data_IF_563590817139
#
_entry.id   IF_563590817139
#
_cell.length_a   1.000
_cell.length_b   1.000
_cell.length_c   1.000
_cell.angle_alpha   90.00
_cell.angle_beta   90.00
_cell.angle_gamma   90.00
#
_symmetry.space_group_name_H-M   'P 1'
#
loop_
_entity.id
_entity.type
_entity.pdbx_description
1 polymer ?
#
# COMPACT_ATOMS: atom_id res chain seq x y z
N UNK A 1 -21.13 28.21 -75.15
CA UNK A 1 -21.80 29.00 -74.18
C UNK A 1 -20.57 29.36 -73.23
N UNK A 2 -20.56 30.87 -73.34
CA UNK A 2 -21.12 32.39 -72.50
C UNK A 2 -21.17 31.89 -71.19
N UNK A 3 -21.21 32.53 -70.25
CA UNK A 3 -20.56 34.39 -70.12
C UNK A 3 -19.57 34.39 -69.05
N UNK A 4 -18.68 35.51 -69.31
CA UNK A 4 -17.48 36.47 -68.88
C UNK A 4 -18.59 37.13 -67.95
N UNK A 5 -18.02 37.64 -66.60
CA UNK A 5 -18.00 39.20 -66.17
C UNK A 5 -16.91 39.38 -65.02
N UNK A 6 -15.90 40.19 -65.37
CA UNK A 6 -15.69 41.58 -65.23
C UNK A 6 -15.55 42.17 -63.82
N UNK A 7 -14.75 43.21 -62.96
CA UNK A 7 -13.53 43.96 -63.48
C UNK A 7 -13.35 44.62 -62.47
N UNK A 8 -11.95 45.03 -62.37
CA UNK A 8 -11.44 45.72 -61.96
C UNK A 8 -11.09 47.15 -61.07
N UNK A 9 -10.07 47.91 -60.87
CA UNK A 9 -9.67 48.91 -59.90
C UNK A 9 -9.71 48.64 -58.60
N UNK A 10 -8.15 49.07 -58.11
CA UNK A 10 -7.16 50.26 -58.15
C UNK A 10 -7.01 50.74 -57.27
N UNK A 11 -6.09 51.52 -56.15
CA UNK A 11 -5.38 51.85 -55.19
C UNK A 11 -6.16 52.59 -54.85
N UNK A 12 -6.47 53.31 -53.59
CA UNK A 12 -6.27 54.56 -52.98
C UNK A 12 -5.75 54.75 -51.59
N UNK A 13 -4.70 54.85 -50.52
CA UNK A 13 -4.48 55.13 -49.72
C UNK A 13 -4.93 55.94 -48.44
N UNK A 14 -4.59 55.34 -47.41
CA UNK A 14 -4.54 56.51 -46.24
C UNK A 14 -3.94 55.77 -44.92
N UNK A 15 -2.62 55.42 -44.97
CA UNK A 15 -2.15 56.33 -43.83
C UNK A 15 -2.71 56.65 -42.67
N UNK A 16 -1.87 56.53 -41.09
CA UNK A 16 -1.47 56.62 -40.07
C UNK A 16 -0.44 56.38 -39.26
N UNK A 17 0.57 57.07 -39.01
CA UNK A 17 1.12 56.89 -37.81
C UNK A 17 2.09 55.49 -37.24
N UNK A 18 3.19 55.51 -38.17
CA UNK A 18 4.46 54.86 -36.55
C UNK A 18 4.21 55.57 -35.26
N UNK A 19 4.41 55.03 -34.50
CA UNK A 19 5.10 55.34 -32.96
C UNK A 19 5.38 54.32 -32.01
N UNK A 20 6.49 54.52 -31.84
CA UNK A 20 7.47 53.70 -31.04
C UNK A 20 6.56 54.02 -29.58
N UNK A 21 6.36 53.23 -28.59
CA UNK A 21 5.92 53.49 -27.49
C UNK A 21 7.17 52.84 -26.38
N UNK A 22 8.28 53.37 -26.38
CA UNK A 22 8.86 53.29 -25.21
C UNK A 22 7.76 52.94 -23.92
N UNK A 23 8.12 51.36 -23.38
CA UNK A 23 7.35 51.26 -21.92
C UNK A 23 8.63 51.08 -20.71
N UNK A 24 8.16 51.85 -19.77
CA UNK A 24 9.24 51.72 -18.78
C UNK A 24 8.62 50.92 -17.38
N UNK A 25 9.71 49.86 -17.08
CA UNK A 25 9.60 48.82 -16.23
C UNK A 25 9.43 49.90 -15.42
N UNK A 26 8.50 50.15 -14.83
CA UNK A 26 8.08 50.42 -13.46
C UNK A 26 8.04 49.59 -12.26
N UNK A 27 9.40 49.42 -11.75
CA UNK A 27 9.37 48.22 -10.68
C UNK A 27 8.59 48.73 -8.95
N UNK A 28 6.95 48.22 -9.75
CA UNK A 28 6.74 48.45 -8.39
C UNK A 28 6.95 47.72 -7.54
N UNK A 29 7.32 47.90 -6.04
CA UNK A 29 7.56 47.06 -5.36
C UNK A 29 6.13 46.93 -4.47
N UNK A 30 5.64 45.69 -4.78
CA UNK A 30 4.72 44.91 -4.31
C UNK A 30 4.85 44.47 -3.05
N UNK A 31 4.12 44.83 -2.46
CA UNK A 31 4.11 44.11 -0.60
C UNK A 31 4.58 42.86 -0.22
N UNK A 32 5.44 42.12 -0.27
CA UNK A 32 5.65 41.14 -0.15
C UNK A 32 5.11 40.41 1.53
N UNK A 33 3.68 40.10 1.09
CA UNK A 33 2.78 39.61 1.92
C UNK A 33 3.19 38.06 2.38
N UNK A 34 3.88 38.36 3.40
CA UNK A 34 4.69 37.40 4.36
C UNK A 34 3.44 36.14 4.48
N UNK A 35 3.84 35.08 3.90
CA UNK A 35 2.99 34.33 3.76
C UNK A 35 2.85 33.42 4.64
N UNK A 36 1.77 33.55 5.89
CA UNK A 36 1.58 32.60 7.07
C UNK A 36 2.49 31.16 6.84
N UNK A 37 3.31 31.72 7.83
CA UNK A 37 3.85 29.81 8.09
C UNK A 37 2.37 28.77 7.98
N UNK A 38 2.52 27.99 6.71
CA UNK A 38 1.32 26.69 6.97
C UNK A 38 0.54 26.55 8.68
N UNK A 39 -0.17 26.77 8.44
CA UNK A 39 -0.98 26.25 9.90
C UNK A 39 -0.06 25.36 10.18
N UNK A 40 0.51 25.08 11.07
CA UNK A 40 1.07 23.43 11.79
C UNK A 40 0.07 22.03 11.73
N UNK A 41 0.56 21.67 10.37
CA UNK A 41 -0.97 20.43 10.56
C UNK A 41 -0.82 19.44 11.98
N UNK A 42 -1.67 20.28 12.61
CA UNK A 42 -2.17 18.55 13.31
C UNK A 42 -2.32 17.52 12.78
N UNK A 43 -1.22 16.80 13.03
CA UNK A 43 -1.32 15.80 12.24
C UNK A 43 -1.96 15.04 13.43
N UNK A 44 -3.18 14.72 12.99
CA UNK A 44 -3.69 13.85 13.89
C UNK A 44 -2.88 12.47 13.90
N UNK A 45 -2.48 12.32 15.40
CA UNK A 45 -1.72 11.62 15.54
C UNK A 45 -2.12 9.95 15.73
N UNK A 46 -3.86 9.85 15.11
CA UNK A 46 -4.15 8.28 15.37
C UNK A 46 -3.71 8.06 13.58
N UNK A 47 -3.31 8.59 12.57
CA UNK A 47 -3.05 7.98 11.18
C UNK A 47 -1.42 7.40 11.56
N UNK A 48 -0.49 7.93 12.46
CA UNK A 48 0.88 7.42 12.88
C UNK A 48 0.88 6.03 14.01
N UNK A 49 -0.84 5.92 14.42
CA UNK A 49 -0.78 4.44 15.47
C UNK A 49 -1.98 3.46 14.87
N UNK A 50 -1.68 2.22 15.51
CA UNK A 50 -2.34 1.56 14.87
C UNK A 50 -2.47 0.11 15.91
N UNK A 51 -3.36 -0.60 15.51
CA UNK A 51 -3.62 -1.80 16.53
C UNK A 51 -3.77 -3.20 15.74
N UNK A 52 -3.48 -4.29 16.51
CA UNK A 52 -4.05 -5.58 16.03
C UNK A 52 -4.26 -6.56 16.72
N UNK A 53 -5.59 -6.73 17.09
CA UNK A 53 -6.61 -7.47 17.90
C UNK A 53 -6.30 -8.81 17.80
N UNK A 54 -5.28 -9.32 18.62
CA UNK A 54 -5.19 -10.92 18.67
C UNK A 54 -6.57 -11.39 19.88
N UNK A 55 -7.24 -12.80 18.90
CA UNK A 55 -8.11 -13.40 19.92
C UNK A 55 -7.30 -14.73 20.32
N UNK A 56 -8.06 -15.48 21.07
CA UNK A 56 -7.27 -17.01 21.93
C UNK A 56 -7.04 -17.63 20.95
N UNK A 57 -5.63 -18.11 20.70
CA UNK A 57 -5.33 -19.45 20.03
C UNK A 57 -4.13 -18.52 18.73
N UNK A 58 -4.21 -19.41 17.98
CA UNK A 58 -3.32 -18.81 16.78
C UNK A 58 -3.65 -17.88 15.42
N UNK A 59 -3.58 -17.13 15.76
CA UNK A 59 -3.31 -15.50 14.79
C UNK A 59 -2.48 -15.29 13.37
N UNK A 60 -3.12 -15.31 12.09
CA UNK A 60 -2.10 -15.49 11.27
C UNK A 60 -2.25 -13.92 10.82
N UNK A 61 -1.23 -13.15 10.57
CA UNK A 61 -1.19 -11.33 10.99
C UNK A 61 -0.03 -11.13 10.48
N UNK A 62 -0.56 -9.54 9.52
CA UNK A 62 0.45 -8.81 9.17
C UNK A 62 0.58 -7.29 9.98
N UNK A 63 1.44 -6.70 9.23
CA UNK A 63 1.61 -5.34 10.02
C UNK A 63 0.85 -4.46 8.33
N UNK A 64 0.16 -3.42 8.60
CA UNK A 64 -0.35 -3.11 7.28
C UNK A 64 0.89 -1.98 6.40
N UNK A 65 1.80 -1.44 7.38
CA UNK A 65 2.31 -0.30 6.49
C UNK A 65 3.67 -0.68 7.64
N UNK A 66 4.57 0.63 7.09
CA UNK A 66 5.93 0.40 7.67
C UNK A 66 6.03 0.76 9.19
N UNK A 67 6.43 -0.06 9.83
CA UNK A 67 6.42 0.46 11.24
C UNK A 67 7.46 1.77 11.78
N UNK A 68 7.78 2.47 12.36
CA UNK A 68 8.54 3.06 12.86
C UNK A 68 10.20 2.69 13.63
N UNK A 69 10.92 3.30 13.35
CA UNK A 69 11.80 2.77 13.59
C UNK A 69 12.63 2.15 14.59
N UNK A 70 12.14 2.55 15.78
CA UNK A 70 11.89 2.36 17.14
C UNK A 70 10.96 1.49 17.75
N UNK A 71 10.10 0.95 16.61
CA UNK A 71 9.24 0.46 16.88
C UNK A 71 8.80 -0.48 15.84
N UNK A 72 9.93 -1.17 15.44
CA UNK A 72 9.82 -2.03 13.75
C UNK A 72 10.36 -3.31 14.09
N UNK A 73 10.51 -4.06 15.45
CA UNK A 73 10.95 -5.48 15.65
C UNK A 73 9.90 -6.10 16.35
N UNK A 74 10.28 -7.54 16.72
CA UNK A 74 9.42 -8.37 17.18
C UNK A 74 9.64 -8.21 19.02
N UNK A 75 9.87 -7.22 18.83
CA UNK A 75 9.96 -6.91 20.68
C UNK A 75 8.80 -6.05 20.91
N UNK A 76 7.41 -5.35 19.40
CA UNK A 76 6.41 -5.28 19.85
C UNK A 76 5.57 -5.89 20.43
N UNK A 77 5.78 -7.32 20.55
CA UNK A 77 4.95 -8.51 21.01
C UNK A 77 5.50 -8.99 22.55
N UNK A 78 6.14 -7.82 22.79
CA UNK A 78 6.85 -8.33 24.63
C UNK A 78 5.50 -7.99 25.45
N UNK A 79 5.70 -8.88 26.32
CA UNK A 79 4.36 -9.26 27.16
C UNK A 79 3.22 -9.82 26.81
N UNK A 80 3.33 -10.31 25.45
CA UNK A 80 2.27 -11.25 24.77
C UNK A 80 2.38 -12.68 25.76
N UNK A 81 1.55 -13.41 26.19
CA UNK A 81 1.52 -14.43 27.35
C UNK A 81 1.22 -15.19 25.53
N UNK A 82 2.33 -16.21 25.17
CA UNK A 82 2.07 -16.94 23.91
C UNK A 82 2.34 -18.47 24.69
N UNK A 83 1.78 -18.67 25.73
CA UNK A 83 2.49 -20.01 26.53
C UNK A 83 3.00 -20.88 26.25
N UNK A 84 4.13 -20.38 25.65
CA UNK A 84 5.92 -20.82 25.51
C UNK A 84 6.12 -20.74 23.85
N UNK A 85 4.82 -20.57 23.18
CA UNK A 85 5.05 -21.05 21.51
C UNK A 85 6.02 -19.27 21.47
N UNK A 86 7.26 -19.72 19.99
CA UNK A 86 7.64 -19.04 19.32
C UNK A 86 6.54 -18.04 18.45
N UNK A 87 6.96 -17.04 17.64
CA UNK A 87 6.38 -16.06 16.81
C UNK A 87 7.03 -16.54 15.59
N UNK A 88 6.07 -17.36 14.17
CA UNK A 88 6.83 -17.98 13.17
C UNK A 88 6.44 -17.04 11.79
N UNK A 89 7.54 -17.02 10.93
CA UNK A 89 7.69 -16.67 9.52
C UNK A 89 7.93 -17.47 8.54
N UNK A 90 7.78 -17.71 7.04
CA UNK A 90 8.28 -18.89 6.43
C UNK A 90 8.68 -18.27 5.39
N UNK A 91 9.86 -18.91 5.51
CA UNK A 91 11.30 -18.83 4.22
C UNK A 91 10.76 -19.34 2.98
N UNK A 92 9.87 -18.73 2.00
CA UNK A 92 9.38 -19.11 0.91
C UNK A 92 10.72 -19.53 0.27
N UNK A 93 12.18 -19.10 0.28
CA UNK A 93 13.40 -19.32 -0.72
C UNK A 93 13.89 -20.32 -0.55
N UNK A 94 14.04 -21.19 0.90
CA UNK A 94 14.63 -22.17 1.02
C UNK A 94 13.58 -23.51 1.84
N UNK A 95 12.46 -22.78 2.02
CA UNK A 95 11.36 -23.67 2.49
C UNK A 95 11.56 -23.64 3.99
N UNK A 96 10.25 -23.68 5.02
CA UNK A 96 10.26 -23.73 6.03
C UNK A 96 9.70 -22.56 6.93
N UNK A 97 9.66 -22.92 8.01
CA UNK A 97 9.34 -21.89 8.88
C UNK A 97 10.55 -21.47 10.16
N UNK A 98 10.77 -20.10 10.35
CA UNK A 98 12.04 -19.31 11.08
C UNK A 98 11.15 -18.73 12.12
N UNK A 99 12.09 -18.71 13.46
CA UNK A 99 11.07 -18.43 14.73
C UNK A 99 11.79 -17.01 14.98
N UNK A 100 10.67 -16.17 15.33
CA UNK A 100 11.72 -14.57 15.01
C UNK A 100 12.11 -14.51 16.04
N UNK A 101 13.40 -13.94 16.72
CA UNK A 101 13.54 -13.56 17.86
C UNK A 101 13.46 -11.82 17.92
N UNK A 102 13.77 -11.38 19.13
CA UNK A 102 13.05 -9.87 19.77
C UNK A 102 13.72 -8.19 18.60
N UNK A 103 14.79 -8.66 18.38
CA UNK A 103 15.57 -7.94 17.65
C UNK A 103 15.23 -7.57 15.85
N UNK A 104 14.34 -8.74 15.52
CA UNK A 104 14.02 -9.25 14.10
C UNK A 104 13.18 -8.38 13.65
N UNK A 105 13.06 -7.75 12.37
CA UNK A 105 12.12 -6.63 11.46
C UNK A 105 10.97 -7.12 11.83
N UNK A 106 9.89 -6.36 11.61
CA UNK A 106 8.52 -6.88 11.40
C UNK A 106 8.06 -6.05 10.10
N UNK A 107 8.16 -6.49 8.82
CA UNK A 107 7.80 -5.68 7.86
C UNK A 107 6.48 -6.31 7.24
N UNK A 108 5.85 -5.22 6.26
CA UNK A 108 4.96 -5.14 5.59
C UNK A 108 5.05 -6.09 4.41
N UNK A 109 4.17 -7.00 3.84
CA UNK A 109 3.99 -7.90 3.10
C UNK A 109 4.60 -9.12 3.84
N UNK A 110 5.09 -8.82 4.96
CA UNK A 110 5.77 -10.43 5.78
C UNK A 110 4.07 -10.76 6.45
N UNK A 111 4.07 -12.22 6.83
CA UNK A 111 2.84 -12.97 7.46
C UNK A 111 3.78 -13.02 8.78
N UNK A 112 3.11 -13.36 9.76
CA UNK A 112 3.80 -14.10 10.94
C UNK A 112 2.43 -15.08 11.84
N UNK A 113 3.02 -16.01 12.63
CA UNK A 113 2.33 -16.72 13.31
C UNK A 113 2.20 -16.11 14.58
N UNK A 114 1.46 -15.97 15.63
CA UNK A 114 1.68 -15.15 16.80
C UNK A 114 0.32 -16.34 17.27
N UNK A 115 0.70 -17.00 18.74
CA UNK A 115 -0.12 -17.67 19.46
C UNK A 115 -0.70 -16.29 20.89
N UNK A 116 -1.64 -16.12 20.86
CA UNK A 116 -2.13 -15.60 22.34
C UNK A 116 -3.28 -16.25 23.48
N UNK A 117 -2.58 -16.52 24.25
CA UNK A 117 -3.08 -17.68 25.35
C UNK A 117 -4.45 -16.73 25.91
N UNK A 118 -4.81 -15.42 25.58
CA UNK A 118 -6.15 -14.49 25.88
C UNK A 118 -6.46 -14.00 24.83
N UNK A 119 -7.48 -12.95 24.59
CA UNK A 119 -7.34 -11.85 23.54
C UNK A 119 -6.81 -10.93 24.11
N UNK A 120 -6.07 -10.54 23.51
CA UNK A 120 -4.93 -9.40 23.34
C UNK A 120 -4.57 -8.27 22.20
N UNK A 121 -4.18 -6.94 22.74
CA UNK A 121 -3.88 -5.92 21.61
C UNK A 121 -2.48 -5.61 21.33
N UNK A 122 -1.68 -5.86 20.29
CA UNK A 122 -0.50 -5.17 20.45
C UNK A 122 -0.88 -4.22 19.81
N UNK A 123 -0.06 -3.29 19.94
CA UNK A 123 0.13 -1.46 19.51
C UNK A 123 1.00 -1.62 18.15
N UNK A 124 0.75 -0.87 17.46
CA UNK A 124 1.61 -0.18 16.25
C UNK A 124 1.87 1.22 16.04
N UNK A 125 3.08 1.52 15.52
CA UNK A 125 3.48 2.63 15.36
C UNK A 125 4.04 2.89 14.22
N UNK A 126 3.41 3.74 13.17
CA UNK A 126 3.53 3.40 12.00
C UNK A 126 5.33 4.97 11.66
N UNK A 127 5.60 4.63 10.41
CA UNK A 127 6.46 5.47 10.09
C UNK A 127 6.40 6.69 9.91
N UNK A 128 6.41 7.78 9.86
CA UNK A 128 6.08 9.35 9.14
C UNK A 128 7.53 9.88 8.09
N UNK A 129 7.99 9.09 7.96
CA UNK A 129 9.00 9.53 6.70
C UNK A 129 8.27 9.40 5.09
N UNK A 130 8.22 10.34 4.79
CA UNK A 130 7.67 10.61 3.50
C UNK A 130 8.30 10.25 1.83
N UNK A 131 9.38 9.80 2.66
CA UNK A 131 10.61 8.97 1.36
C UNK A 131 10.29 7.81 1.07
N UNK A 132 9.69 7.24 1.68
CA UNK A 132 9.63 5.23 1.58
C UNK A 132 9.05 4.63 0.21
N UNK A 133 10.31 4.52 -0.43
CA UNK A 133 9.26 3.69 -1.40
C UNK A 133 8.34 2.28 -1.04
N UNK A 134 7.36 2.03 -1.95
CA UNK A 134 6.29 0.95 -1.42
C UNK A 134 7.14 -0.73 -1.25
N UNK A 135 6.92 -1.27 -0.68
CA UNK A 135 7.33 -2.67 -0.21
C UNK A 135 7.27 -3.64 -1.12
N UNK A 136 7.48 -4.62 -1.72
CA UNK A 136 8.03 -5.30 -2.78
C UNK A 136 7.92 -6.66 -1.86
N UNK A 137 7.60 -7.48 -2.07
CA UNK A 137 8.34 -9.42 -2.04
C UNK A 137 8.73 -9.91 -3.10
N UNK A 138 9.74 -11.04 -3.01
CA UNK A 138 9.96 -11.55 -4.56
C UNK A 138 9.08 -13.04 -3.21
N UNK A 139 8.56 -13.57 -4.18
CA UNK A 139 8.01 -15.27 -4.48
C UNK A 139 8.93 -16.05 -5.39
N UNK A 140 8.88 -17.39 -4.79
CA UNK A 140 9.51 -18.24 -5.52
C UNK A 140 7.83 -19.17 -5.61
N UNK A 141 8.19 -19.93 -7.09
CA UNK A 141 7.15 -21.18 -7.32
C UNK A 141 6.92 -22.01 -6.40
N UNK A 142 5.54 -22.69 -6.45
CA UNK A 142 4.75 -22.85 -5.54
C UNK A 142 4.35 -21.84 -4.09
N UNK A 143 3.88 -22.50 -2.87
CA UNK A 143 2.95 -21.74 -1.49
C UNK A 143 4.73 -20.19 -1.11
N UNK A 144 3.37 -19.72 -1.14
CA UNK A 144 4.69 -18.49 -0.20
C UNK A 144 3.41 -17.75 0.75
N UNK A 145 4.32 -17.04 1.44
CA UNK A 145 3.25 -16.63 2.65
C UNK A 145 3.42 -15.44 2.31
N UNK A 146 2.42 -14.28 2.48
CA UNK A 146 2.33 -12.63 2.61
C UNK A 146 0.97 -12.34 3.50
N UNK A 147 1.81 -10.72 3.83
CA UNK A 147 0.81 -10.15 4.73
C UNK A 147 -0.11 -9.18 3.69
N UNK A 148 -1.12 -8.55 4.05
CA UNK A 148 -2.27 -8.15 3.51
C UNK A 148 -1.37 -6.27 3.74
N UNK A 149 -1.18 -5.37 3.00
CA UNK A 149 -1.19 -3.90 3.25
C UNK A 149 -1.78 -3.10 2.96
N UNK A 150 -2.14 -1.92 3.63
CA UNK A 150 -3.52 -1.01 3.46
C UNK A 150 -4.30 -1.53 4.78
N UNK A 151 -4.76 -0.08 4.91
CA UNK A 151 -5.53 -0.37 6.40
C UNK A 151 -7.18 -0.32 5.73
N UNK A 152 -7.88 -0.99 4.37
CA UNK A 152 -9.49 -0.43 4.25
C UNK A 152 -8.93 -2.23 3.43
N UNK A 153 -10.11 -3.14 3.75
CA UNK A 153 -10.04 -4.26 2.99
C UNK A 153 -10.23 -3.73 1.32
N UNK A 154 -9.56 -5.29 0.64
CA UNK A 154 -9.59 -4.89 -0.97
C UNK A 154 -9.70 -6.19 -1.59
N UNK A 155 -10.12 -6.86 -2.67
CA UNK A 155 -10.55 -7.79 -3.10
C UNK A 155 -8.76 -8.81 -3.61
N UNK A 156 -8.85 -9.75 -3.19
CA UNK A 156 -8.00 -10.70 -3.46
C UNK A 156 -7.74 -10.15 -4.92
N UNK A 157 -8.30 -10.75 -5.91
CA UNK A 157 -7.82 -9.58 -7.25
C UNK A 157 -7.28 -8.56 -7.48
N UNK A 158 -7.59 -7.92 -6.38
CA UNK A 158 -6.99 -6.53 -6.58
C UNK A 158 -5.25 -6.31 -5.91
N UNK A 159 -5.70 -7.24 -4.80
CA UNK A 159 -4.60 -6.97 -4.20
C UNK A 159 -3.24 -7.88 -4.67
N UNK A 160 -3.25 -8.84 -5.55
CA UNK A 160 -2.60 -9.59 -6.09
C UNK A 160 -2.30 -9.23 -7.58
N UNK A 161 -2.89 -8.13 -7.69
CA UNK A 161 -2.63 -7.42 -9.33
C UNK A 161 -1.23 -7.17 -9.95
N UNK A 162 -0.25 -7.70 -9.28
CA UNK A 162 0.83 -6.84 -9.48
C UNK A 162 1.68 -8.43 -9.76
N UNK A 163 1.17 -9.64 -9.50
CA UNK A 163 1.13 -10.87 -10.00
C UNK A 163 -0.08 -12.01 -10.06
N UNK A 164 -1.21 -11.10 -11.39
CA UNK A 164 -2.51 -11.38 -11.57
C UNK A 164 -2.15 -12.82 -12.24
N UNK A 165 -1.23 -12.83 -13.25
CA UNK A 165 -0.64 -14.23 -14.03
C UNK A 165 0.23 -15.51 -13.54
N UNK A 166 0.53 -15.29 -12.34
CA UNK A 166 1.59 -16.08 -11.46
C UNK A 166 0.14 -16.48 -10.26
N UNK A 167 -0.13 -15.94 -9.53
CA UNK A 167 -0.94 -16.37 -8.44
C UNK A 167 -2.09 -17.35 -9.28
N UNK A 168 -2.31 -18.58 -8.41
CA UNK A 168 -3.67 -19.22 -8.73
C UNK A 168 -4.64 -19.41 -7.56
N UNK A 169 -3.70 -19.20 -6.69
CA UNK A 169 -4.74 -20.05 -5.01
C UNK A 169 -4.27 -18.70 -3.82
N UNK A 170 -5.53 -18.80 -3.01
CA UNK A 170 -5.00 -17.49 -1.61
C UNK A 170 -5.94 -18.67 -0.81
N UNK A 171 -5.59 -18.61 0.60
CA UNK A 171 -5.60 -19.46 1.65
C UNK A 171 -5.61 -18.70 2.63
N UNK A 172 -6.40 -18.24 3.37
CA UNK A 172 -6.68 -16.73 4.60
C UNK A 172 -6.79 -18.22 6.15
N UNK A 173 -6.62 -17.10 7.10
CA UNK A 173 -7.06 -18.02 8.45
C UNK A 173 -8.08 -17.63 9.42
N UNK A 174 -8.82 -17.98 9.87
CA UNK A 174 -10.06 -17.76 10.82
C UNK A 174 -9.45 -18.06 11.64
N UNK A 175 -8.94 -16.87 13.04
CA UNK A 175 -8.77 -16.58 14.19
C UNK A 175 -9.68 -17.35 15.29
N UNK A 176 -11.48 -16.85 15.31
CA UNK A 176 -12.34 -17.36 15.66
C UNK A 176 -12.70 -18.72 16.06
N UNK A 177 -12.49 -19.44 14.93
CA UNK A 177 -13.13 -20.76 15.00
C UNK A 177 -11.59 -21.96 14.47
N UNK A 178 -10.57 -21.30 14.36
CA UNK A 178 -8.83 -21.70 14.16
C UNK A 178 -8.76 -22.85 13.06
N UNK A 179 -9.68 -22.37 11.88
CA UNK A 179 -9.16 -22.97 11.08
C UNK A 179 -8.86 -21.94 9.31
N UNK A 180 -8.53 -23.20 8.43
CA UNK A 180 -8.30 -21.95 7.03
C UNK A 180 -9.76 -21.85 6.89
N UNK A 181 -9.68 -20.23 6.05
CA UNK A 181 -10.60 -20.21 5.17
C UNK A 181 -10.94 -21.02 4.02
N UNK A 182 -12.06 -20.99 3.24
CA UNK A 182 -12.44 -21.22 2.18
C UNK A 182 -11.39 -20.49 1.11
N UNK A 183 -10.47 -21.79 0.21
CA UNK A 183 -9.54 -21.27 -0.93
C UNK A 183 -9.89 -19.80 -1.64
N UNK A 184 -9.44 -19.03 -1.76
CA UNK A 184 -9.92 -18.21 -3.14
C UNK A 184 -8.60 -18.38 -3.88
N UNK A 185 -9.72 -18.28 -5.28
CA UNK A 185 -8.95 -18.76 -6.73
C UNK A 185 -8.69 -17.70 -7.68
N UNK A 186 -8.06 -18.06 -8.42
CA UNK A 186 -7.79 -17.15 -9.45
C UNK A 186 -8.72 -16.62 -10.60
N UNK A 187 -9.53 -16.12 -10.86
CA UNK A 187 -10.78 -16.04 -11.56
C UNK A 187 -11.97 -16.88 -11.13
N UNK A 188 -11.80 -17.59 -9.75
CA UNK A 188 -12.79 -18.16 -9.77
C UNK A 188 -14.57 -17.71 -9.13
N UNK A 189 -15.05 -18.59 -8.75
CA UNK A 189 -16.78 -18.10 -8.96
C UNK A 189 -16.88 -18.33 -7.21
N UNK A 190 -17.94 -18.24 -6.95
CA UNK A 190 -19.54 -18.23 -6.08
C UNK A 190 -18.20 -18.49 -4.69
N UNK A 191 -18.38 -19.22 -3.41
CA UNK A 191 -17.52 -19.15 -2.53
C UNK A 191 -16.00 -19.41 -2.94
N UNK A 192 -15.24 -19.21 -3.99
CA UNK A 192 -13.96 -19.22 -4.07
C UNK A 192 -13.85 -18.37 -5.59
N UNK A 193 -14.43 -17.18 -5.37
CA UNK A 193 -14.81 -16.51 -5.94
C UNK A 193 -13.21 -15.12 -5.69
N UNK A 194 -12.25 -14.31 -6.43
CA UNK A 194 -11.47 -13.37 -6.12
C UNK A 194 -11.78 -12.01 -6.31
N UNK A 195 -13.04 -12.23 -6.52
CA UNK A 195 -13.60 -10.59 -5.61
C UNK A 195 -14.18 -10.71 -4.14
N UNK A 196 -13.04 -12.08 -3.51
CA UNK A 196 -13.22 -11.93 -1.86
C UNK A 196 -12.22 -10.62 -1.14
N UNK A 197 -12.60 -10.34 -0.12
CA UNK A 197 -11.90 -9.27 0.43
C UNK A 197 -10.59 -10.20 1.33
N UNK A 198 -9.67 -9.27 1.23
CA UNK A 198 -8.58 -9.81 2.00
C UNK A 198 -8.68 -8.74 3.04
N UNK A 199 -7.99 -9.09 4.17
CA UNK A 199 -8.27 -8.05 5.42
C UNK A 199 -7.06 -7.15 5.65
N UNK A 200 -7.04 -5.74 6.46
CA UNK A 200 -5.87 -5.17 7.02
C UNK A 200 -5.66 -6.31 7.94
N UNK A 201 -4.36 -6.13 8.54
CA UNK A 201 -3.66 -6.97 9.49
C UNK A 201 -3.83 -8.61 9.45
N UNK A 202 -4.56 -9.28 8.42
CA UNK A 202 -4.07 -10.13 8.62
C UNK A 202 -3.45 -10.65 7.47
N UNK A 203 -2.64 -12.10 7.58
CA UNK A 203 -1.91 -12.46 6.50
C UNK A 203 -2.47 -13.60 5.90
N UNK A 204 -2.02 -14.64 4.91
CA UNK A 204 -2.24 -15.34 3.46
C UNK A 204 -1.51 -16.09 2.92
N UNK A 205 -1.72 -17.26 2.96
CA UNK A 205 -0.95 -17.92 1.91
C UNK A 205 -1.31 -17.80 0.51
N UNK A 206 -0.26 -17.84 -0.59
CA UNK A 206 -0.75 -17.41 -1.67
C UNK A 206 0.10 -18.78 -2.62
N UNK A 207 -0.17 -19.09 -3.64
CA UNK A 207 0.13 -20.22 -5.00
C UNK A 207 0.37 -19.41 -5.74
N UNK A 208 1.74 -19.65 -5.99
CA UNK A 208 2.29 -18.47 -7.16
C UNK A 208 2.90 -19.91 -8.46
N UNK A 209 2.68 -19.99 -10.02
CA UNK A 209 3.41 -20.87 -10.35
C UNK A 209 4.79 -20.48 -10.58
N UNK A 210 5.13 -19.11 -10.76
CA UNK A 210 6.28 -18.49 -11.01
C UNK A 210 6.95 -17.64 -9.94
N UNK A 211 8.61 -17.52 -10.15
CA UNK A 211 9.03 -16.34 -9.72
C UNK A 211 8.24 -14.93 -9.56
N UNK A 212 7.79 -14.10 -9.40
CA UNK A 212 7.18 -13.13 -9.39
C UNK A 212 7.63 -11.71 -7.90
N UNK A 213 7.18 -10.96 -8.43
CA UNK A 213 7.35 -9.88 -7.38
C UNK A 213 5.83 -9.20 -6.28
N UNK A 214 5.75 -9.33 -5.66
CA UNK A 214 4.36 -8.77 -5.50
C UNK A 214 4.50 -7.17 -4.72
N UNK A 215 4.12 -6.33 -5.10
CA UNK A 215 3.87 -5.14 -4.66
C UNK A 215 2.59 -4.63 -4.26
N UNK A 216 3.58 -4.11 -3.18
CA UNK A 216 1.90 -3.70 -1.71
C UNK A 216 1.15 -3.02 -2.28
N UNK A 217 -0.11 -2.70 -1.88
CA UNK A 217 -1.41 -1.80 -2.46
C UNK A 217 -1.77 -1.21 -1.72
N UNK A 218 -0.99 -0.88 -0.34
CA UNK A 218 -0.94 0.48 0.62
C UNK A 218 0.11 0.45 1.22
N UNK A 219 0.36 1.69 1.42
CA UNK A 219 2.03 1.43 2.27
C UNK A 219 2.11 3.05 3.77
#
# INVERSE_FOLDING_TARGET
MKKIWLLWFGCILLCLCTGLVYGEENASAGEITTLAEPPALNIDTDYLSGSIDLVQGWNFMSVPRRLADDSNTAAIFTGLESAGHSIWTYNQKDGGWNDLTADEKILPLEGYWVYSSSPSTVKLQFSDDPLQVPPVKDMTAGWNMFGFTGNTPASARDSLLSIRNAWTEVIGWDPAVQQFETTIVNGGSNEQADSRMLLPTHSYWVYVTESCSLASIGA
#
